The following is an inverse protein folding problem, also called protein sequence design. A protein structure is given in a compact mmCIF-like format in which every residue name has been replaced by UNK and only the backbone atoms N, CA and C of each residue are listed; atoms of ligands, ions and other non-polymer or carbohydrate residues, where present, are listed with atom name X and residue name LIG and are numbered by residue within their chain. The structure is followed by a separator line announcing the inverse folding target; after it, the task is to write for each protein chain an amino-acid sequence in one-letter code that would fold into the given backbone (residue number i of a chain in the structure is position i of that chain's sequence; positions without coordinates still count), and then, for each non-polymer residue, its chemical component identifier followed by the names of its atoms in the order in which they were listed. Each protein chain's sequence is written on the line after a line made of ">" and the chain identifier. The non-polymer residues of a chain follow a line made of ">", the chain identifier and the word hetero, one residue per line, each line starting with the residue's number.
data_IF_127486797624
#
_entry.id   IF_127486797624
#
_cell.length_a   1.000
_cell.length_b   1.000
_cell.length_c   1.000
_cell.angle_alpha   90.00
_cell.angle_beta   90.00
_cell.angle_gamma   90.00
#
_symmetry.space_group_name_H-M   'P 1'
#
loop_
_entity.id
_entity.type
_entity.pdbx_description
1 polymer ?
#
# COMPACT_ATOMS: atom_id res chain seq x y z
N UNK A 1 -2.25 -21.49 -10.25
CA UNK A 1 -2.69 -20.84 -8.67
C UNK A 1 -1.21 -21.50 -7.67
N UNK A 2 -0.45 -22.19 -7.98
CA UNK A 2 0.22 -22.82 -6.80
C UNK A 2 1.79 -22.06 -6.90
N UNK A 3 2.10 -21.34 -8.12
CA UNK A 3 3.60 -20.38 -7.47
C UNK A 3 3.83 -19.76 -6.74
N UNK A 4 2.46 -18.91 -6.58
CA UNK A 4 2.44 -17.39 -5.68
C UNK A 4 2.58 -17.89 -4.26
N UNK A 5 2.46 -19.12 -3.56
CA UNK A 5 2.03 -19.40 -2.65
C UNK A 5 3.21 -19.76 -2.00
N UNK A 6 3.76 -20.88 -2.39
CA UNK A 6 5.46 -20.91 -1.60
C UNK A 6 6.15 -19.96 -1.90
N UNK A 7 6.18 -19.78 -2.59
CA UNK A 7 7.36 -17.59 -2.50
C UNK A 7 7.13 -16.77 -1.48
N UNK A 8 5.90 -17.14 -1.19
CA UNK A 8 5.61 -16.03 -0.34
C UNK A 8 5.52 -16.91 0.99
N UNK A 9 5.33 -17.95 1.24
CA UNK A 9 6.13 -18.40 2.75
C UNK A 9 7.04 -18.66 2.50
N UNK A 10 7.87 -19.01 1.74
CA UNK A 10 9.68 -18.66 1.79
C UNK A 10 10.23 -17.05 2.37
N UNK A 11 9.67 -16.42 1.72
CA UNK A 11 9.75 -14.75 2.42
C UNK A 11 9.49 -14.76 3.64
N UNK A 12 8.11 -15.03 4.26
CA UNK A 12 8.10 -14.73 5.43
C UNK A 12 8.67 -15.06 6.36
N UNK A 13 8.99 -16.73 5.67
CA UNK A 13 10.38 -17.64 6.56
C UNK A 13 11.61 -17.15 6.86
N UNK A 14 12.20 -16.49 5.61
CA UNK A 14 13.15 -15.80 5.48
C UNK A 14 13.37 -14.74 6.40
N UNK A 15 12.02 -13.79 6.35
CA UNK A 15 12.11 -12.43 7.55
C UNK A 15 12.20 -12.77 8.57
N UNK A 16 11.43 -14.06 8.82
CA UNK A 16 11.12 -14.28 10.62
C UNK A 16 12.70 -14.62 11.00
N UNK A 17 13.49 -15.02 10.14
CA UNK A 17 14.71 -15.73 10.23
C UNK A 17 15.96 -14.25 10.76
N UNK A 18 15.68 -13.69 10.04
CA UNK A 18 16.24 -12.33 10.22
C UNK A 18 15.86 -11.26 11.13
N UNK A 19 14.68 -11.34 11.38
CA UNK A 19 14.20 -10.41 12.52
C UNK A 19 14.31 -11.03 13.77
N UNK A 20 14.71 -12.58 13.82
CA UNK A 20 15.15 -13.36 14.98
C UNK A 20 16.53 -12.67 15.58
N UNK A 21 17.15 -13.47 14.37
CA UNK A 21 19.07 -12.31 14.66
C UNK A 21 18.71 -11.30 15.40
N UNK A 22 18.05 -10.34 14.16
CA UNK A 22 18.29 -8.85 14.86
C UNK A 22 18.06 -8.55 16.40
N UNK A 23 16.73 -9.51 16.57
CA UNK A 23 15.85 -9.43 18.32
C UNK A 23 17.43 -9.94 18.91
N UNK A 24 18.11 -10.92 18.60
CA UNK A 24 19.28 -10.81 19.44
C UNK A 24 20.42 -10.18 19.69
N UNK A 25 20.73 -9.68 18.77
CA UNK A 25 21.93 -8.40 18.31
C UNK A 25 21.23 -7.39 18.90
N UNK A 26 19.98 -7.09 18.75
CA UNK A 26 19.89 -5.97 19.63
C UNK A 26 18.48 -5.68 20.36
N UNK A 27 18.53 -6.46 21.44
CA UNK A 27 17.28 -5.92 21.95
C UNK A 27 16.42 -5.52 22.26
N UNK A 28 15.16 -5.17 21.99
CA UNK A 28 14.06 -4.49 22.18
C UNK A 28 13.60 -3.55 20.84
N UNK A 29 15.27 -3.37 20.01
CA UNK A 29 15.72 -2.50 19.01
C UNK A 29 14.71 -2.63 17.80
N UNK A 30 14.26 -3.90 18.00
CA UNK A 30 13.95 -4.62 16.85
C UNK A 30 13.47 -6.15 16.86
N UNK A 31 12.28 -6.74 16.19
CA UNK A 31 12.19 -8.16 16.22
C UNK A 31 11.25 -8.59 15.79
N UNK A 32 10.61 -9.72 15.93
CA UNK A 32 9.60 -10.86 15.30
C UNK A 32 8.57 -11.57 16.17
N UNK A 33 7.42 -11.23 16.13
CA UNK A 33 6.07 -12.19 16.82
C UNK A 33 5.51 -12.84 15.85
N UNK A 34 5.34 -13.77 16.03
CA UNK A 34 4.31 -14.65 14.65
C UNK A 34 3.93 -16.10 16.41
N UNK A 35 2.24 -15.95 15.48
CA UNK A 35 1.66 -17.56 15.55
C UNK A 35 1.89 -18.62 15.30
N UNK A 36 2.23 -19.71 16.39
CA UNK A 36 2.22 -21.06 15.23
C UNK A 36 0.90 -21.33 14.52
N UNK A 37 0.97 -21.92 13.44
CA UNK A 37 0.45 -21.88 12.27
C UNK A 37 0.03 -20.89 11.37
N UNK A 38 1.20 -19.94 11.63
CA UNK A 38 1.00 -18.80 10.40
C UNK A 38 0.03 -17.43 10.42
N UNK A 39 -0.83 -17.67 11.34
CA UNK A 39 -2.16 -16.74 11.25
C UNK A 39 -1.70 -15.25 10.88
N UNK A 40 -0.94 -14.95 11.51
CA UNK A 40 -0.19 -13.55 11.34
C UNK A 40 1.37 -13.29 11.85
N UNK A 41 2.04 -12.24 11.20
CA UNK A 41 3.87 -12.34 11.49
C UNK A 41 3.76 -10.44 11.80
N UNK A 42 4.09 -10.37 12.56
CA UNK A 42 4.62 -8.83 13.15
C UNK A 42 5.83 -8.46 13.05
N UNK A 43 6.57 -7.26 12.19
CA UNK A 43 8.45 -7.32 12.42
C UNK A 43 8.03 -5.95 12.86
N UNK A 44 9.01 -6.07 13.56
CA UNK A 44 8.98 -4.31 14.34
C UNK A 44 10.66 -4.06 14.70
N UNK A 45 10.86 -2.56 14.80
CA UNK A 45 12.02 -2.00 13.88
C UNK A 45 12.27 -0.87 14.96
N UNK A 46 12.69 -0.23 15.98
CA UNK A 46 12.24 1.12 17.05
C UNK A 46 13.67 1.88 16.84
N UNK A 47 14.34 1.36 16.08
CA UNK A 47 15.83 2.70 15.32
C UNK A 47 15.39 3.53 14.46
N UNK A 48 13.82 3.75 14.27
CA UNK A 48 12.74 4.49 13.18
C UNK A 48 13.31 4.30 12.27
N UNK A 49 12.46 5.25 10.95
CA UNK A 49 12.76 5.74 10.09
C UNK A 49 14.14 6.44 9.54
N UNK A 50 15.06 6.69 10.66
CA UNK A 50 16.46 7.56 10.56
C UNK A 50 16.67 7.36 9.17
N UNK A 51 16.75 9.07 8.73
CA UNK A 51 17.16 8.81 7.25
C UNK A 51 18.96 8.69 7.09
N UNK A 52 19.89 8.00 8.39
CA UNK A 52 20.70 7.17 7.96
C UNK A 52 20.99 6.12 7.01
N UNK A 53 22.20 6.32 6.30
CA UNK A 53 22.09 5.07 5.13
C UNK A 53 22.76 4.11 6.03
N UNK A 54 21.41 2.93 5.87
CA UNK A 54 21.43 1.62 6.42
C UNK A 54 19.95 1.59 7.70
N UNK A 55 19.47 2.63 7.87
CA UNK A 55 18.03 2.26 8.18
C UNK A 55 16.92 1.78 7.26
N UNK A 56 16.45 0.75 7.71
CA UNK A 56 15.68 -0.60 6.98
C UNK A 56 14.61 0.60 6.15
N UNK A 57 14.73 0.99 5.15
CA UNK A 57 13.35 1.99 4.29
C UNK A 57 12.09 0.65 4.35
N UNK A 58 11.30 0.79 3.94
CA UNK A 58 10.14 0.20 4.00
C UNK A 58 10.32 -0.55 2.74
N UNK A 59 10.24 -2.31 2.47
CA UNK A 59 10.04 -2.41 1.26
C UNK A 59 8.81 -3.52 1.15
N UNK A 60 8.64 -3.97 -0.36
CA UNK A 60 7.13 -4.49 -0.31
C UNK A 60 6.71 -5.61 0.23
N UNK A 61 5.82 -5.74 1.37
CA UNK A 61 5.43 -6.84 2.26
C UNK A 61 5.61 -7.99 1.46
N UNK A 62 5.50 -9.65 1.79
CA UNK A 62 5.56 -10.66 1.22
C UNK A 62 3.68 -10.92 0.87
N UNK A 63 3.40 -10.19 1.33
CA UNK A 63 2.09 -10.70 1.87
C UNK A 63 1.49 -11.88 2.85
N UNK A 64 0.43 -12.31 3.00
CA UNK A 64 0.60 -13.57 3.76
C UNK A 64 0.43 -13.47 5.49
N UNK A 65 -0.38 -11.92 5.34
CA UNK A 65 -0.70 -11.40 6.59
C UNK A 65 0.00 -11.12 7.78
N UNK A 66 1.45 -10.48 6.47
CA UNK A 66 2.23 -9.72 7.35
C UNK A 66 2.53 -8.32 7.61
N UNK A 67 2.19 -7.91 8.54
CA UNK A 67 2.80 -6.49 9.32
C UNK A 67 3.80 -6.24 9.46
N UNK A 68 4.22 -4.69 9.28
CA UNK A 68 5.54 -3.70 9.58
C UNK A 68 5.30 -2.98 10.88
N UNK A 69 5.92 -2.68 11.72
CA UNK A 69 5.72 -1.60 12.83
C UNK A 69 6.73 -1.07 12.78
N UNK A 70 6.87 0.16 12.47
CA UNK A 70 7.91 1.43 12.74
C UNK A 70 7.28 2.43 13.13
N UNK A 71 8.10 3.09 14.54
CA UNK A 71 8.17 4.32 15.03
C UNK A 71 8.36 5.50 13.57
N UNK A 72 8.07 6.87 13.92
CA UNK A 72 8.06 7.74 13.33
C UNK A 72 7.78 8.89 14.30
N UNK A 73 8.91 9.87 14.23
CA UNK A 73 9.03 11.14 15.03
C UNK A 73 7.89 12.43 14.19
N UNK A 74 7.81 11.94 12.61
CA UNK A 74 6.92 13.27 12.51
C UNK A 74 6.32 12.62 11.19
N UNK A 75 4.80 12.96 10.74
CA UNK A 75 4.31 12.52 9.72
C UNK A 75 4.46 13.00 8.42
N UNK A 76 5.36 13.92 8.13
CA UNK A 76 6.20 14.44 7.48
C UNK A 76 7.35 13.36 6.84
N UNK A 77 7.98 13.00 7.67
CA UNK A 77 8.69 12.11 7.25
C UNK A 77 8.28 10.70 6.81
N UNK A 78 7.14 10.54 6.19
CA UNK A 78 6.18 9.55 5.63
C UNK A 78 7.01 9.34 4.45
N UNK A 79 7.17 10.34 3.51
CA UNK A 79 7.30 10.20 2.10
C UNK A 79 8.74 10.03 2.06
N UNK A 80 9.85 10.58 2.91
CA UNK A 80 10.97 9.76 2.77
C UNK A 80 11.02 8.93 2.73
N UNK A 81 10.56 8.55 4.13
CA UNK A 81 10.70 6.69 4.66
C UNK A 81 9.71 5.31 4.06
N UNK A 82 9.16 6.04 2.97
CA UNK A 82 8.04 5.04 1.96
C UNK A 82 8.45 5.38 0.39
N UNK A 83 9.28 6.04 0.10
CA UNK A 83 9.89 6.28 -1.01
C UNK A 83 10.20 4.71 -1.51
N UNK A 84 10.52 4.10 -1.37
CA UNK A 84 10.86 2.73 -2.33
C UNK A 84 9.53 1.88 -2.18
N UNK A 85 8.66 2.16 -1.80
CA UNK A 85 6.77 1.38 -1.72
C UNK A 85 6.10 2.46 -2.40
N UNK A 86 6.20 3.82 -2.86
CA UNK A 86 5.41 4.83 -2.44
C UNK A 86 4.51 4.73 -3.85
N UNK A 87 4.94 3.62 -5.26
CA UNK A 87 3.99 3.86 -6.15
C UNK A 87 3.04 2.32 -6.08
N UNK A 88 3.43 1.90 -4.63
CA UNK A 88 2.40 0.39 -4.04
C UNK A 88 0.94 0.98 -3.26
N UNK A 89 1.42 2.24 -2.98
CA UNK A 89 0.28 3.11 -2.07
C UNK A 89 -0.96 3.02 -2.52
N UNK A 90 -2.31 2.53 -2.08
CA UNK A 90 -3.14 2.74 -2.94
C UNK A 90 -4.32 3.76 -1.49
N UNK A 91 -4.02 3.11 -0.18
CA UNK A 91 -4.54 3.71 0.62
C UNK A 91 -4.12 3.87 1.75
N UNK A 92 -4.23 4.59 2.80
CA UNK A 92 -3.79 5.09 4.19
C UNK A 92 -5.16 4.69 5.06
N UNK A 93 -4.50 4.09 6.44
CA UNK A 93 -5.81 3.90 7.54
C UNK A 93 -5.11 4.88 8.83
N UNK A 94 -5.97 5.52 8.73
CA UNK A 94 -5.02 6.54 9.65
C UNK A 94 -5.86 6.67 10.83
N UNK A 95 -5.87 7.03 12.18
CA UNK A 95 -6.77 7.55 13.67
C UNK A 95 -6.55 8.63 13.90
N UNK A 96 -5.77 9.83 13.39
CA UNK A 96 -5.88 11.34 13.21
C UNK A 96 -7.37 11.63 12.98
N UNK A 97 -7.53 12.51 13.88
CA UNK A 97 -8.38 13.08 13.82
C UNK A 97 -9.00 14.38 12.25
N UNK A 98 -10.02 14.27 11.76
CA UNK A 98 -10.04 14.63 10.38
C UNK A 98 -9.82 16.03 10.27
N UNK A 99 -9.42 16.75 11.30
CA UNK A 99 -8.58 18.63 10.75
C UNK A 99 -6.89 17.93 11.08
N UNK A 100 -6.89 16.45 11.58
CA UNK A 100 -5.58 16.49 11.21
C UNK A 100 -5.08 15.73 9.98
N UNK A 101 -6.13 14.99 9.61
CA UNK A 101 -5.88 14.49 8.17
C UNK A 101 -6.35 15.55 7.09
N UNK A 102 -6.51 16.83 7.33
CA UNK A 102 -6.66 17.90 6.39
C UNK A 102 -5.68 18.57 6.42
N UNK A 103 -4.79 18.73 7.26
CA UNK A 103 -3.58 19.17 7.51
C UNK A 103 -2.58 18.60 7.16
N UNK A 104 -2.59 17.50 6.77
CA UNK A 104 -1.72 16.73 6.52
C UNK A 104 -1.51 16.13 4.93
N UNK A 105 -2.32 16.94 4.41
CA UNK A 105 -2.83 16.50 2.24
C UNK A 105 -2.04 16.82 2.10
N UNK A 106 -0.60 17.42 1.99
CA UNK A 106 0.20 17.51 1.39
C UNK A 106 1.07 15.89 1.22
N UNK A 107 1.21 15.42 2.63
CA UNK A 107 1.95 14.44 2.91
C UNK A 107 1.07 13.27 2.12
N UNK A 108 -0.36 13.14 2.61
CA UNK A 108 -1.01 11.72 2.02
C UNK A 108 -0.54 11.74 0.54
N UNK A 109 -1.00 12.96 -0.39
CA UNK A 109 -0.82 13.24 -1.89
C UNK A 109 0.84 13.18 -2.39
N UNK A 110 1.25 13.50 -1.45
CA UNK A 110 2.92 12.91 -1.75
C UNK A 110 3.17 11.43 -1.76
N UNK A 111 2.56 10.53 -0.76
CA UNK A 111 3.17 9.24 -0.89
C UNK A 111 1.62 8.34 -2.06
N UNK A 112 0.69 9.15 -2.77
CA UNK A 112 0.26 8.72 -3.81
C UNK A 112 -1.06 8.37 -3.55
N UNK A 113 -1.71 8.00 -2.12
CA UNK A 113 -1.86 7.81 -1.79
C UNK A 113 -3.79 8.29 -2.03
N UNK A 114 -4.57 7.65 -2.43
CA UNK A 114 -6.01 7.97 -3.06
C UNK A 114 -7.32 7.85 -2.46
N UNK A 115 -6.87 6.90 -1.18
CA UNK A 115 -7.83 6.74 -0.27
C UNK A 115 -7.24 6.86 1.31
N UNK A 116 -7.71 7.92 1.85
CA UNK A 116 -7.84 7.97 3.58
C UNK A 116 -8.89 7.44 4.20
N UNK A 117 -8.61 6.82 5.32
CA UNK A 117 -9.90 6.57 5.69
C UNK A 117 -9.63 5.53 7.97
N UNK A 118 -10.52 5.29 8.34
CA UNK A 118 -10.08 4.35 9.15
C UNK A 118 -9.55 3.51 9.20
N UNK A 119 -8.74 3.18 10.29
CA UNK A 119 -8.55 1.48 10.66
C UNK A 119 -9.48 0.37 10.16
N UNK A 120 -9.35 -0.38 9.40
CA UNK A 120 -10.51 -1.40 8.87
C UNK A 120 -11.64 -0.93 8.02
N UNK A 121 -11.26 0.10 7.71
CA UNK A 121 -12.33 0.44 6.41
C UNK A 121 -11.68 0.58 5.02
N UNK A 122 -10.56 0.00 5.04
CA UNK A 122 -9.88 -0.14 3.78
C UNK A 122 -10.20 -1.74 3.10
N UNK A 123 -10.70 -2.61 3.68
CA UNK A 123 -11.56 -3.40 2.96
C UNK A 123 -12.74 -3.40 2.41
N UNK A 124 -13.59 -2.26 2.81
CA UNK A 124 -14.65 -1.89 1.78
C UNK A 124 -14.72 0.01 1.42
N UNK A 125 -14.11 -0.41 0.22
CA UNK A 125 -14.11 0.90 -0.33
C UNK A 125 -15.08 1.21 -0.81
N UNK A 126 -15.67 2.33 -1.18
CA UNK A 126 -16.71 2.89 -1.96
C UNK A 126 -16.63 2.47 -3.23
N UNK A 127 -17.47 2.31 -4.06
CA UNK A 127 -17.37 1.91 -5.26
C UNK A 127 -16.80 2.91 -6.60
N UNK A 128 -17.21 4.17 -5.97
CA UNK A 128 -16.07 5.51 -6.82
C UNK A 128 -15.32 5.27 -6.85
N UNK A 129 -14.38 4.89 -5.54
CA UNK A 129 -12.89 5.14 -5.51
C UNK A 129 -12.10 4.56 -7.09
N UNK A 130 -11.23 5.52 -7.71
CA UNK A 130 -10.58 5.07 -8.56
C UNK A 130 -9.30 4.30 -7.74
N UNK A 131 -9.10 2.63 -7.93
CA UNK A 131 -8.54 1.58 -7.42
C UNK A 131 -6.98 1.54 -8.28
N UNK A 132 -6.03 2.45 -7.59
CA UNK A 132 -4.77 2.90 -8.57
C UNK A 132 -4.51 3.56 -9.50
N UNK A 133 -5.65 4.42 -9.66
CA UNK A 133 -5.74 5.30 -10.49
C UNK A 133 -7.39 5.08 -11.89
N UNK A 134 -7.54 3.73 -11.81
CA UNK A 134 -8.38 3.47 -12.55
C UNK A 134 -9.54 3.71 -11.89
N UNK A 135 -10.61 3.99 -12.52
CA UNK A 135 -12.20 4.22 -12.34
C UNK A 135 -12.60 2.69 -13.18
N UNK A 136 -13.15 1.72 -12.14
CA UNK A 136 -13.24 0.81 -12.83
C UNK A 136 -14.99 0.53 -13.37
N UNK A 137 -15.81 1.58 -12.65
CA UNK A 137 -16.75 1.64 -12.93
C UNK A 137 -16.84 2.55 -14.61
N UNK A 138 -16.07 3.19 -14.96
CA UNK A 138 -16.09 4.02 -15.81
C UNK A 138 -15.76 2.89 -17.02
N UNK A 139 -14.90 2.24 -17.21
CA UNK A 139 -14.09 1.08 -17.75
C UNK A 139 -15.47 0.19 -18.13
N UNK A 140 -16.24 -0.78 -17.11
CA UNK A 140 -17.53 -1.10 -17.20
C UNK A 140 -18.52 -0.49 -18.08
N UNK A 141 -18.48 0.88 -17.57
CA UNK A 141 -19.90 1.48 -18.96
C UNK A 141 -19.26 1.68 -20.10
N UNK A 142 -18.02 2.07 -20.28
CA UNK A 142 -17.66 2.42 -21.62
C UNK A 142 -17.58 0.77 -22.43
N UNK A 143 -16.98 -0.09 -21.68
CA UNK A 143 -17.21 -1.41 -22.36
C UNK A 143 -18.42 -2.17 -22.60
N UNK A 144 -19.89 -1.55 -22.12
CA UNK A 144 -21.36 -1.52 -22.27
C UNK A 144 -21.88 -0.45 -23.26
N UNK A 145 -21.10 0.19 -23.76
CA UNK A 145 -21.97 1.32 -24.60
C UNK A 145 -21.80 0.78 -25.83
N UNK A 146 -23.04 1.10 -26.57
CA UNK A 146 -23.20 0.75 -27.69
C UNK A 146 -22.00 1.12 -28.84
N UNK A 147 -21.72 0.11 -29.80
CA UNK A 147 -20.55 1.31 -30.73
C UNK A 147 -20.75 2.18 -31.19
N UNK A 148 -20.40 3.24 -31.40
CA UNK A 148 -20.74 4.25 -31.76
C UNK A 148 -21.12 4.18 -33.05
N UNK A 149 -22.63 4.79 -33.86
CA UNK A 149 -21.89 4.26 -35.59
C UNK A 149 -21.47 5.04 -36.54
N UNK A 150 -20.58 5.13 -37.18
CA UNK A 150 -19.73 5.65 -37.70
C UNK A 150 -20.79 6.43 -38.48
N UNK A 151 -20.17 8.14 -38.52
CA UNK A 151 -21.11 8.92 -39.25
C UNK A 151 -20.54 8.92 -40.28
N UNK A 152 -21.92 8.30 -41.19
CA UNK A 152 -22.60 8.42 -42.68
C UNK A 152 -21.88 9.43 -43.50
N UNK A 153 -21.08 9.36 -44.05
CA UNK A 153 -20.36 10.29 -45.23
C UNK A 153 -21.58 10.30 -45.97
N UNK A 154 -22.28 11.59 -45.83
CA UNK A 154 -23.09 12.56 -46.60
C UNK A 154 -22.58 12.25 -48.38
N UNK A 155 -23.52 11.70 -49.06
CA UNK A 155 -23.68 11.44 -50.55
C UNK A 155 -23.57 13.34 -51.02
N UNK A 156 -22.10 12.89 -51.92
CA UNK A 156 -21.68 13.99 -52.68
C UNK A 156 -23.39 14.68 -53.52
N UNK A 157 -23.84 15.74 -53.27
CA UNK A 157 -25.13 16.19 -54.28
C UNK A 157 -23.92 16.24 -55.82
N UNK A 158 -24.70 15.59 -56.63
CA UNK A 158 -24.65 15.29 -58.34
C UNK A 158 -25.30 16.88 -58.87
N UNK A 159 -24.75 18.19 -59.15
CA UNK A 159 -25.17 19.12 -59.93
C UNK A 159 -25.62 18.68 -61.15
#
# INVERSE_FOLDING_TARGET
>A
AGVTDGNARFQIGSLRQEYLLKSALAPGDAGVAFEPGQSWTLLWDASGLSSSPGSTSFRPSPLGRTLWLRPLSSLEDLPQALERVRGLIQAVGTDLPPEEVRRHDAVWKALGATRICSPGRMQAPPLTWPNGGASLLKQLMAATAPASKPARAGTPAVS
#
